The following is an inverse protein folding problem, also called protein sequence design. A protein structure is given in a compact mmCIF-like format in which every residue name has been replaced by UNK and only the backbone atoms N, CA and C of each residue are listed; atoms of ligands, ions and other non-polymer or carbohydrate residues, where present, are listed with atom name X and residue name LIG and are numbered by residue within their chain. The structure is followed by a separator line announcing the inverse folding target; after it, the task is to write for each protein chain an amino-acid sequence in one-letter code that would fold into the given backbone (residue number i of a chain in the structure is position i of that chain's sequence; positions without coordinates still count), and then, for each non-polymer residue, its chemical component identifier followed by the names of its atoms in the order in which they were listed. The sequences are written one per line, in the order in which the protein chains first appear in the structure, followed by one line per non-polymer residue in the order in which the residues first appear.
data_IF_917643248498
#
_entry.id   IF_917643248498
#
_cell.length_a   1.000
_cell.length_b   1.000
_cell.length_c   1.000
_cell.angle_alpha   90.00
_cell.angle_beta   90.00
_cell.angle_gamma   90.00
#
_symmetry.space_group_name_H-M   'P 1'
#
loop_
_entity.id
_entity.type
_entity.pdbx_description
1 polymer ?
#
# COMPACT_ATOMS: atom_id res chain seq x y z
N UNK A 1 -3.75 -33.37 -9.48
CA UNK A 1 -5.60 -32.40 -9.84
C UNK A 1 -6.48 -32.36 -8.65
N UNK A 2 -5.95 -31.92 -7.75
CA UNK A 2 -6.98 -32.24 -6.92
C UNK A 2 -7.11 -31.15 -5.09
N UNK A 3 -6.99 -29.96 -5.99
CA UNK A 3 -8.28 -28.52 -5.04
C UNK A 3 -8.99 -27.92 -5.84
N UNK A 4 -9.84 -28.31 -5.38
CA UNK A 4 -11.51 -26.78 -6.20
C UNK A 4 -11.02 -25.82 -5.62
N UNK A 5 -10.02 -25.66 -5.69
CA UNK A 5 -9.42 -23.76 -5.65
C UNK A 5 -8.72 -23.17 -7.18
N UNK A 6 -9.61 -22.18 -7.16
CA UNK A 6 -9.77 -21.38 -8.58
C UNK A 6 -8.04 -20.80 -8.19
N UNK A 7 -7.67 -20.23 -9.41
CA UNK A 7 -6.14 -19.10 -9.24
C UNK A 7 -6.59 -18.32 -9.05
N UNK A 8 -7.80 -17.80 -9.15
CA UNK A 8 -8.43 -16.52 -8.41
C UNK A 8 -8.43 -16.16 -6.93
N UNK A 9 -8.85 -17.13 -6.66
CA UNK A 9 -9.03 -17.56 -5.15
C UNK A 9 -7.95 -17.61 -4.22
N UNK A 10 -7.24 -18.23 -5.11
CA UNK A 10 -5.71 -18.61 -4.32
C UNK A 10 -4.90 -17.56 -4.45
N UNK A 11 -5.17 -16.59 -5.70
CA UNK A 11 -4.46 -15.03 -5.60
C UNK A 11 -4.84 -14.26 -4.63
N UNK A 12 -6.04 -14.18 -4.33
CA UNK A 12 -6.95 -13.34 -3.09
C UNK A 12 -6.83 -14.15 -2.05
N UNK A 13 -6.79 -15.12 -1.77
CA UNK A 13 -6.26 -15.36 -0.43
C UNK A 13 -4.89 -14.98 0.09
N UNK A 14 -4.28 -15.19 -0.45
CA UNK A 14 -2.77 -14.97 -1.09
C UNK A 14 -2.66 -13.54 -0.33
N UNK A 15 -3.20 -12.78 -1.33
CA UNK A 15 -2.92 -11.04 -1.13
C UNK A 15 -3.83 -10.72 0.25
N UNK A 16 -4.85 -11.29 0.31
CA UNK A 16 -5.43 -10.65 1.62
C UNK A 16 -4.63 -11.60 2.75
N UNK A 17 -4.41 -12.41 2.82
CA UNK A 17 -3.12 -13.21 3.92
C UNK A 17 -1.91 -11.88 4.19
N UNK A 18 -1.78 -11.37 3.47
CA UNK A 18 -0.10 -10.59 3.17
C UNK A 18 -0.77 -9.09 3.65
N UNK A 19 -1.97 -8.68 3.34
CA UNK A 19 -3.12 -7.29 3.43
C UNK A 19 -3.12 -6.97 4.68
N UNK A 20 -3.99 -7.77 5.65
CA UNK A 20 -4.45 -7.61 6.68
C UNK A 20 -3.20 -7.48 7.63
N UNK A 21 -2.09 -8.21 7.97
CA UNK A 21 -0.63 -7.86 8.39
C UNK A 21 -0.38 -6.62 8.64
N UNK A 22 -0.41 -6.43 6.88
CA UNK A 22 0.36 -4.91 6.47
C UNK A 22 -0.25 -3.81 6.95
N UNK A 23 -1.51 -3.74 6.96
CA UNK A 23 -2.62 -2.71 7.83
C UNK A 23 -2.61 -2.48 8.88
N UNK A 24 -2.64 -3.77 9.46
CA UNK A 24 -2.57 -4.01 11.10
C UNK A 24 -1.43 -3.28 11.27
N UNK A 25 -0.30 -3.35 10.86
CA UNK A 25 1.05 -2.42 11.40
C UNK A 25 0.98 -1.01 11.04
N UNK A 26 0.22 -0.57 10.29
CA UNK A 26 0.22 0.99 9.70
C UNK A 26 -0.54 1.48 10.59
N UNK A 27 -1.64 0.81 10.92
CA UNK A 27 -3.22 1.26 12.05
C UNK A 27 -1.97 1.36 13.21
N UNK A 28 -1.21 0.18 13.98
CA UNK A 28 -0.31 0.53 15.06
C UNK A 28 0.10 1.60 14.90
N UNK A 29 1.10 1.72 13.77
CA UNK A 29 1.75 2.90 13.93
C UNK A 29 1.47 4.04 14.27
N UNK A 30 0.08 4.00 12.97
CA UNK A 30 -0.49 5.31 13.67
C UNK A 30 -1.01 5.62 14.70
N UNK A 31 -1.48 4.83 15.06
CA UNK A 31 -1.89 4.85 16.75
C UNK A 31 -1.16 5.49 17.76
N UNK A 32 0.41 5.02 17.53
CA UNK A 32 1.38 5.08 18.34
C UNK A 32 1.80 6.50 17.58
N UNK A 33 1.92 7.11 16.64
CA UNK A 33 2.30 8.61 16.30
C UNK A 33 1.54 9.26 16.71
N UNK A 34 0.47 9.26 16.75
CA UNK A 34 -0.85 9.89 17.33
C UNK A 34 -1.09 10.24 18.60
N UNK A 35 -0.37 8.91 19.46
CA UNK A 35 0.21 9.03 21.31
C UNK A 35 1.06 9.84 21.76
N UNK A 36 2.17 9.58 20.67
CA UNK A 36 3.95 10.45 20.96
C UNK A 36 3.63 12.00 20.34
N UNK A 37 2.41 11.93 19.10
CA UNK A 37 2.00 13.51 19.11
C UNK A 37 1.38 14.32 20.13
N UNK A 38 0.23 13.40 20.39
CA UNK A 38 -0.31 14.89 21.40
C UNK A 38 0.75 14.49 23.39
N UNK A 39 1.58 13.06 23.66
CA UNK A 39 2.23 13.67 24.32
C UNK A 39 3.51 14.81 24.20
N UNK A 40 3.80 15.12 23.31
CA UNK A 40 5.17 15.66 23.06
C UNK A 40 4.52 17.12 22.24
N UNK A 41 3.11 17.03 21.70
CA UNK A 41 3.07 18.13 21.16
C UNK A 41 1.88 18.86 21.84
N UNK A 42 1.40 18.10 23.00
CA UNK A 42 -0.25 18.99 23.54
C UNK A 42 0.94 20.31 24.44
N UNK A 43 1.94 20.18 24.67
CA UNK A 43 2.65 21.28 25.66
C UNK A 43 3.22 22.37 24.61
N UNK A 44 3.58 22.34 23.32
CA UNK A 44 3.57 23.35 22.53
C UNK A 44 2.34 23.53 21.44
N UNK A 45 0.97 23.07 20.77
CA UNK A 45 0.19 23.37 20.54
C UNK A 45 -0.90 23.17 21.68
N UNK A 46 -1.92 24.77 21.51
CA UNK A 46 -3.10 24.95 22.64
C UNK A 46 -4.42 24.53 21.77
N UNK A 47 -4.13 24.11 20.53
CA UNK A 47 -5.41 23.07 19.93
C UNK A 47 -4.95 21.81 19.65
N UNK A 48 -6.34 21.16 19.75
CA UNK A 48 -6.42 19.79 19.53
C UNK A 48 -5.48 19.19 18.05
N UNK A 49 -4.64 18.76 18.26
CA UNK A 49 -3.09 18.75 17.34
C UNK A 49 -3.51 17.93 15.75
N UNK A 50 -3.96 16.71 16.42
CA UNK A 50 -4.43 15.47 15.38
C UNK A 50 -5.69 14.38 16.61
N UNK A 51 -5.75 13.69 15.63
CA UNK A 51 -5.69 13.62 13.98
C UNK A 51 -6.71 14.25 13.49
N UNK A 52 -6.11 15.07 12.44
CA UNK A 52 -6.97 15.86 11.37
C UNK A 52 -7.77 15.29 10.23
N UNK A 53 -9.01 15.77 9.81
CA UNK A 53 -9.07 15.14 8.66
C UNK A 53 -8.68 14.47 7.47
N UNK A 54 -7.25 15.92 7.17
CA UNK A 54 -6.17 14.81 6.04
C UNK A 54 -5.60 13.73 6.94
N UNK A 55 -5.52 13.45 7.73
CA UNK A 55 -5.17 12.26 8.11
C UNK A 55 -5.98 11.33 8.21
N UNK A 56 -7.00 11.09 8.59
CA UNK A 56 -7.85 10.26 8.60
C UNK A 56 -8.01 9.72 7.01
N UNK A 57 -8.28 10.53 6.23
CA UNK A 57 -8.09 9.98 4.66
C UNK A 57 -7.32 9.38 4.18
N UNK A 58 -5.99 9.62 4.72
CA UNK A 58 -5.08 9.22 4.33
C UNK A 58 -4.70 7.52 4.61
N UNK A 59 -4.71 7.98 6.32
CA UNK A 59 -4.54 6.39 6.68
C UNK A 59 -6.26 5.14 6.32
N UNK A 60 -7.12 5.64 6.08
CA UNK A 60 -8.17 4.71 6.15
C UNK A 60 -8.44 4.82 4.38
N UNK A 61 -8.22 5.61 3.49
CA UNK A 61 -8.26 5.60 1.95
C UNK A 61 -7.19 5.69 1.00
N UNK A 62 -6.14 6.61 1.48
CA UNK A 62 -4.55 6.31 0.65
C UNK A 62 -3.60 5.05 1.45
N UNK A 63 -3.59 5.40 2.43
CA UNK A 63 -3.12 3.45 2.81
C UNK A 63 -3.34 2.24 2.25
N UNK A 64 -4.72 2.27 2.21
CA UNK A 64 -5.13 0.50 1.72
C UNK A 64 -4.28 0.64 0.26
N UNK A 65 -4.98 1.33 -0.37
CA UNK A 65 -5.03 1.58 -2.06
C UNK A 65 -3.01 1.25 -1.99
N UNK A 66 -2.35 1.86 -1.42
CA UNK A 66 -0.92 2.08 -1.60
C UNK A 66 -0.38 0.56 -0.88
N UNK A 67 -1.20 -0.31 -0.01
CA UNK A 67 0.12 -1.29 0.53
C UNK A 67 -0.88 -2.59 -0.71
N UNK A 68 -2.20 -2.11 -1.24
CA UNK A 68 -2.35 -2.73 -2.25
C UNK A 68 -1.97 -2.81 -3.47
N UNK A 69 -1.73 -1.69 -3.99
CA UNK A 69 -0.54 -0.90 -4.88
C UNK A 69 1.05 -1.94 -4.74
N UNK A 70 1.33 -1.99 -3.69
CA UNK A 70 2.72 -2.49 -2.98
C UNK A 70 2.79 -3.97 -3.46
N UNK A 71 1.96 -4.70 -2.40
CA UNK A 71 1.30 -5.93 -2.76
C UNK A 71 0.93 -7.02 -4.45
N UNK A 72 0.51 -6.18 -4.77
CA UNK A 72 -0.28 -6.18 -5.86
C UNK A 72 1.52 -6.35 -7.16
N UNK A 73 2.16 -5.24 -7.38
CA UNK A 73 3.44 -5.26 -7.78
C UNK A 73 4.59 -5.81 -7.58
N UNK A 74 4.49 -6.56 -5.89
CA UNK A 74 5.31 -7.41 -5.42
C UNK A 74 5.28 -9.05 -5.99
N UNK A 75 4.27 -9.09 -6.08
CA UNK A 75 3.45 -10.18 -6.71
C UNK A 75 3.52 -10.49 -8.15
N UNK A 76 3.51 -9.52 -9.36
CA UNK A 76 4.03 -9.86 -10.30
C UNK A 76 5.38 -9.63 -10.19
N UNK A 77 5.86 -8.94 -9.65
CA UNK A 77 7.84 -9.11 -9.87
C UNK A 77 8.34 -10.42 -9.56
N UNK A 78 7.75 -11.11 -7.88
CA UNK A 78 7.97 -12.25 -7.95
C UNK A 78 7.81 -13.17 -9.21
N UNK A 79 6.37 -13.40 -9.17
CA UNK A 79 6.43 -14.34 -10.54
C UNK A 79 7.30 -14.33 -12.04
N UNK A 80 7.91 -13.19 -11.87
CA UNK A 80 9.18 -13.19 -13.44
C UNK A 80 10.38 -13.01 -12.62
N UNK A 81 10.53 -13.04 -11.54
CA UNK A 81 12.01 -13.20 -10.80
C UNK A 81 12.47 -14.22 -10.73
N UNK A 82 13.78 -14.80 -11.73
CA UNK A 82 14.34 -16.06 -11.29
C UNK A 82 14.80 -16.24 -10.09
N UNK A 83 15.06 -15.29 -9.19
CA UNK A 83 15.80 -15.41 -7.85
C UNK A 83 15.03 -14.56 -7.13
N UNK A 84 14.75 -15.51 -5.52
CA UNK A 84 14.06 -14.82 -4.53
C UNK A 84 14.59 -12.98 -4.68
N UNK A 85 16.42 -13.39 -3.97
CA UNK A 85 16.81 -11.92 -4.09
C UNK A 85 16.82 -10.83 -5.19
N UNK A 86 16.73 -11.54 -6.55
CA UNK A 86 16.37 -10.52 -7.49
C UNK A 86 15.20 -9.76 -7.46
N UNK A 87 13.60 -10.63 -7.05
CA UNK A 87 12.64 -10.27 -6.62
C UNK A 87 12.79 -9.28 -5.98
N UNK A 88 13.12 -9.89 -4.72
CA UNK A 88 13.62 -8.78 -3.49
C UNK A 88 14.17 -7.16 -3.68
N UNK A 89 15.30 -7.19 -4.19
CA UNK A 89 16.31 -5.66 -4.96
C UNK A 89 14.87 -4.91 -5.81
N UNK A 90 14.22 -6.13 -7.12
CA UNK A 90 13.51 -5.40 -7.98
C UNK A 90 12.44 -4.50 -7.16
N UNK A 91 12.01 -5.37 -6.37
CA UNK A 91 10.74 -4.85 -5.63
C UNK A 91 11.29 -3.71 -4.76
N UNK A 92 12.30 -3.40 -4.30
CA UNK A 92 13.05 -2.31 -3.39
C UNK A 92 12.45 -1.14 -4.48
N UNK A 93 12.95 -1.10 -5.78
CA UNK A 93 12.99 -0.32 -6.80
C UNK A 93 11.17 0.26 -6.76
N UNK A 94 10.59 0.24 -6.45
CA UNK A 94 9.06 0.34 -6.20
C UNK A 94 8.87 1.79 -5.59
N UNK A 95 9.77 1.26 -4.39
CA UNK A 95 9.63 2.31 -3.24
C UNK A 95 10.31 3.79 -3.97
N UNK A 96 10.95 3.76 -4.91
CA UNK A 96 11.53 5.17 -5.79
C UNK A 96 10.70 6.07 -6.26
N UNK A 97 9.59 5.54 -6.99
CA UNK A 97 8.25 6.80 -7.27
C UNK A 97 7.63 6.97 -5.85
N UNK A 98 7.53 6.42 -5.13
CA UNK A 98 7.12 6.96 -3.81
C UNK A 98 8.09 8.15 -2.70
N UNK A 99 9.17 7.71 -2.67
CA UNK A 99 10.24 8.36 -2.13
C UNK A 99 9.90 10.12 -3.09
N UNK A 100 9.97 9.81 -4.35
CA UNK A 100 9.57 11.31 -5.32
C UNK A 100 8.72 11.73 -4.72
N UNK A 101 7.32 10.93 -4.52
CA UNK A 101 6.43 11.57 -3.99
C UNK A 101 6.49 12.21 -2.71
N UNK A 102 6.71 11.42 -2.02
CA UNK A 102 7.50 12.39 -0.82
C UNK A 102 8.17 13.59 -0.58
N UNK A 103 9.14 13.33 -1.47
CA UNK A 103 10.19 14.79 -1.65
C UNK A 103 9.34 15.88 -2.02
N UNK A 104 8.34 15.56 -3.78
CA UNK A 104 7.84 16.83 -3.94
C UNK A 104 6.21 17.19 -3.14
N UNK A 105 6.18 16.58 -2.35
CA UNK A 105 5.13 16.86 -0.60
C UNK A 105 5.61 18.29 -0.32
N UNK A 106 7.00 17.23 0.38
CA UNK A 106 7.83 18.15 1.46
C UNK A 106 8.33 19.66 0.82
N UNK A 107 8.72 19.60 -0.64
CA UNK A 107 9.27 21.44 -1.03
C UNK A 107 8.08 21.55 -1.53
N UNK A 108 7.09 21.53 -1.10
CA UNK A 108 6.00 22.10 -1.40
C UNK A 108 5.14 22.35 -2.91
N UNK A 109 6.15 21.34 -4.00
CA UNK A 109 5.70 21.50 -4.95
C UNK A 109 4.39 20.92 -5.42
N UNK A 110 3.67 19.70 -4.54
CA UNK A 110 2.63 19.05 -4.59
C UNK A 110 2.18 19.11 -3.04
N UNK A 111 1.21 20.02 -2.65
CA UNK A 111 0.49 20.32 -1.93
C UNK A 111 -0.59 19.13 -1.49
N UNK A 112 -0.17 17.94 -0.80
CA UNK A 112 -1.72 17.57 -0.17
C UNK A 112 -2.80 17.44 0.38
N UNK A 113 -3.32 18.85 -0.51
CA UNK A 113 -4.67 18.76 -0.26
C UNK A 113 -5.64 17.77 -0.12
N UNK A 114 -6.47 17.94 1.17
CA UNK A 114 -7.64 16.79 1.37
C UNK A 114 -8.47 16.44 -0.03
N UNK A 115 -8.83 17.27 -1.07
CA UNK A 115 -9.28 16.82 -2.70
C UNK A 115 -8.72 16.08 -3.15
N UNK A 116 -7.49 16.32 -3.32
CA UNK A 116 -6.72 15.47 -3.77
C UNK A 116 -6.23 14.15 -3.60
N UNK A 117 -6.06 14.34 -2.57
CA UNK A 117 -6.21 12.67 -1.40
C UNK A 117 -7.31 12.05 -2.05
N UNK A 118 -8.62 12.60 -1.55
CA UNK A 118 -10.23 11.74 -1.72
C UNK A 118 -10.37 10.99 -3.20
N UNK A 119 -9.53 12.40 -4.40
CA UNK A 119 -9.83 11.70 -5.62
C UNK A 119 -8.37 10.60 -5.77
N UNK A 120 -7.50 10.63 -5.71
CA UNK A 120 -5.83 10.35 -5.51
C UNK A 120 -6.52 8.51 -5.48
N UNK A 121 -6.94 8.33 -4.19
CA UNK A 121 -6.87 7.39 -3.79
C UNK A 121 -8.01 6.19 -4.56
N UNK A 122 -9.38 6.39 -4.95
CA UNK A 122 -9.63 6.06 -5.97
C UNK A 122 -9.34 5.16 -6.98
N UNK A 123 -8.27 6.95 -7.64
CA UNK A 123 -7.72 6.17 -8.91
C UNK A 123 -6.85 5.12 -8.77
N UNK A 124 -5.61 5.13 -7.54
CA UNK A 124 -5.15 4.51 -7.24
C UNK A 124 -5.43 3.03 -6.98
N UNK A 125 -6.43 2.58 -6.30
CA UNK A 125 -7.22 1.33 -6.49
C UNK A 125 -8.26 0.91 -7.63
N UNK A 126 -7.95 1.98 -8.54
CA UNK A 126 -8.62 1.57 -9.99
C UNK A 126 -7.60 0.85 -10.93
N UNK A 127 -6.39 1.62 -10.20
CA UNK A 127 -4.89 0.99 -10.95
C UNK A 127 -4.40 -0.23 -10.06
N UNK A 128 -4.61 -0.42 -9.15
CA UNK A 128 -4.20 -1.78 -8.72
C UNK A 128 -5.80 -2.95 -9.14
N UNK A 129 -6.64 -2.66 -9.50
CA UNK A 129 -7.62 -3.69 -9.96
C UNK A 129 -7.42 -3.76 -11.20
N UNK A 130 -6.79 -3.36 -12.47
CA UNK A 130 -6.25 -3.03 -13.28
C UNK A 130 -5.06 -3.93 -13.39
N UNK A 131 -3.76 -3.79 -12.75
CA UNK A 131 -2.70 -4.74 -12.71
C UNK A 131 -3.30 -5.76 -11.95
N UNK A 132 -3.51 -6.32 -11.26
CA UNK A 132 -4.32 -7.68 -10.34
C UNK A 132 -5.17 -8.41 -11.75
N UNK A 133 -5.61 -7.61 -12.11
CA UNK A 133 -7.02 -7.72 -13.80
C UNK A 133 -5.76 -8.29 -14.88
N UNK A 134 -4.68 -7.77 -14.82
CA UNK A 134 -4.27 -8.04 -16.05
C UNK A 134 -2.96 -9.50 -15.41
N UNK A 135 -2.37 -8.69 -14.32
CA UNK A 135 -1.43 -10.29 -13.41
C UNK A 135 -2.61 -11.70 -13.65
N UNK A 136 -3.77 -11.77 -13.22
CA UNK A 136 -4.88 -12.80 -13.00
C UNK A 136 -4.95 -13.67 -14.58
N UNK A 137 -4.73 -12.96 -16.17
CA UNK A 137 -4.99 -13.42 -17.34
C UNK A 137 -3.51 -13.79 -17.77
N UNK A 138 -2.18 -13.20 -16.99
CA UNK A 138 -0.61 -13.76 -17.31
C UNK A 138 -0.54 -15.08 -16.66
N UNK A 139 -0.88 -15.11 -15.52
CA UNK A 139 -0.30 -16.22 -14.16
C UNK A 139 -1.13 -17.37 -14.28
N UNK A 140 0.00 -18.24 -14.71
CA UNK A 140 -0.77 -20.09 -14.85
C UNK A 140 -0.05 -20.60 -12.89
N UNK A 141 -1.27 -21.41 -12.40
CA UNK A 141 -0.82 -22.09 -11.23
C UNK A 141 0.58 -22.15 -11.22
N UNK A 142 1.11 -22.75 -11.47
CA UNK A 142 2.83 -23.27 -11.61
C UNK A 142 3.46 -22.24 -11.06
N UNK A 143 3.27 -20.94 -11.70
CA UNK A 143 4.33 -19.55 -10.84
C UNK A 143 3.56 -19.10 -9.25
N UNK A 144 2.19 -19.53 -9.31
CA UNK A 144 2.14 -18.52 -8.46
C UNK A 144 2.61 -19.49 -6.70
N UNK A 145 3.05 -20.73 -6.94
CA UNK A 145 3.03 -21.36 -6.00
C UNK A 145 5.09 -21.81 -5.46
N UNK A 146 5.20 -21.38 -6.61
CA UNK A 146 6.43 -20.94 -6.35
C UNK A 146 6.57 -19.47 -5.48
#
# INVERSE_FOLDING_TARGET
MYTPVTLRQLFFSKLLATFIPAYVVTLTSFAVFTLVVHLMGGAYLQEMPFPNLKWLVLIFLVSPSVILFGLSAMVVISAYASTFQGAQQLSGFIAIPFMGLIIAQTSGVLPLETQYLVVGAPLLLVFDYLIISFCLRRLTYERLLE
#
